data_IF_123293827546
#
_entry.id   IF_123293827546
#
_cell.length_a   1.000
_cell.length_b   1.000
_cell.length_c   1.000
_cell.angle_alpha   90.00
_cell.angle_beta   90.00
_cell.angle_gamma   90.00
#
_symmetry.space_group_name_H-M   'P 1'
#
loop_
_entity.id
_entity.type
_entity.pdbx_description
1 polymer ?
#
# COMPACT_ATOMS: atom_id res chain seq x y z
N UNK A 1 26.62 -7.68 28.05
CA UNK A 1 26.58 -8.21 27.46
C UNK A 1 25.45 -7.78 26.25
N UNK A 2 25.87 -7.68 25.15
CA UNK A 2 25.31 -6.66 24.61
C UNK A 2 23.86 -6.88 24.05
N UNK A 3 22.99 -5.79 23.98
CA UNK A 3 21.83 -5.31 23.00
C UNK A 3 21.82 -6.38 22.12
N UNK A 4 20.91 -7.03 21.87
CA UNK A 4 20.06 -7.77 20.80
C UNK A 4 18.74 -7.66 20.40
N UNK A 5 17.96 -6.26 20.56
CA UNK A 5 16.54 -6.37 20.50
C UNK A 5 16.63 -6.17 19.44
N UNK A 6 15.85 -7.25 18.57
CA UNK A 6 14.70 -6.93 17.91
C UNK A 6 15.32 -6.41 16.33
N UNK A 7 15.97 -6.67 15.81
CA UNK A 7 16.08 -6.67 14.45
C UNK A 7 15.21 -7.17 13.28
N UNK A 8 14.05 -6.94 13.58
CA UNK A 8 12.94 -6.95 12.33
C UNK A 8 14.06 -6.84 11.41
N UNK A 9 13.90 -7.94 10.63
CA UNK A 9 14.35 -7.73 9.49
C UNK A 9 13.48 -7.70 8.40
N UNK A 10 13.59 -6.44 8.23
CA UNK A 10 12.65 -5.20 7.46
C UNK A 10 12.97 -5.93 6.03
N UNK A 11 12.24 -7.04 5.55
CA UNK A 11 12.32 -7.75 4.40
C UNK A 11 10.68 -8.07 4.14
N UNK A 12 10.53 -6.98 3.41
CA UNK A 12 9.22 -6.94 2.48
C UNK A 12 10.07 -8.13 1.79
N UNK A 13 9.49 -9.46 1.84
CA UNK A 13 9.64 -10.45 0.99
C UNK A 13 9.14 -9.95 -0.63
N UNK A 14 10.16 -10.03 -1.42
CA UNK A 14 9.72 -9.50 -2.30
C UNK A 14 8.72 -9.69 -3.62
N UNK A 15 8.40 -10.92 -3.31
CA UNK A 15 7.28 -11.75 -4.30
C UNK A 15 5.75 -11.24 -3.91
N UNK A 16 5.92 -11.02 -2.24
CA UNK A 16 4.21 -10.69 -1.94
C UNK A 16 4.06 -9.09 -2.23
N UNK A 17 5.37 -8.16 -2.12
CA UNK A 17 5.73 -7.10 -2.81
C UNK A 17 4.57 -7.28 -4.16
N UNK A 18 5.61 -7.86 -5.22
CA UNK A 18 5.02 -8.06 -6.71
C UNK A 18 3.51 -7.55 -6.57
N UNK A 19 2.88 -8.21 -6.55
CA UNK A 19 1.12 -8.33 -6.55
C UNK A 19 0.12 -6.94 -5.19
N UNK A 20 1.26 -6.81 -4.49
CA UNK A 20 0.51 -5.31 -4.00
C UNK A 20 1.50 -4.03 -5.01
N UNK A 21 2.41 -3.96 -5.46
CA UNK A 21 2.79 -2.99 -6.05
C UNK A 21 2.28 -2.91 -7.45
N UNK A 22 1.57 -4.15 -8.13
CA UNK A 22 0.65 -3.88 -9.34
C UNK A 22 -0.61 -2.81 -8.91
N UNK A 23 -1.25 -3.64 -7.99
CA UNK A 23 -2.21 -3.08 -7.18
C UNK A 23 -2.44 -1.68 -7.16
N UNK A 24 -1.44 -1.07 -6.31
CA UNK A 24 -0.99 0.06 -6.34
C UNK A 24 -0.87 0.47 -7.54
N UNK A 25 0.07 0.21 -8.63
CA UNK A 25 0.39 0.74 -9.81
C UNK A 25 -1.63 1.24 -10.56
N UNK A 26 -2.28 0.13 -10.57
CA UNK A 26 -3.56 0.33 -11.11
C UNK A 26 -4.01 1.58 -10.17
N UNK A 27 -3.74 1.58 -8.72
CA UNK A 27 -5.00 2.46 -7.72
C UNK A 27 -4.40 3.45 -8.56
N UNK A 28 -3.06 4.39 -8.89
CA UNK A 28 -2.16 5.19 -9.05
C UNK A 28 -3.49 5.52 -10.62
N UNK A 29 -3.37 4.31 -11.08
CA UNK A 29 -4.41 4.98 -12.97
C UNK A 29 -5.58 5.57 -12.85
N UNK A 30 -6.08 4.56 -11.62
CA UNK A 30 -8.02 5.06 -10.84
C UNK A 30 -7.62 6.13 -10.55
N UNK A 31 -6.84 6.71 -9.39
CA UNK A 31 -6.74 8.21 -8.64
C UNK A 31 -6.59 9.39 -9.89
N UNK A 32 -5.60 8.55 -10.95
CA UNK A 32 -5.47 9.59 -11.75
C UNK A 32 -7.00 9.83 -12.83
N UNK A 33 -7.59 8.96 -13.10
CA UNK A 33 -8.92 9.31 -13.68
C UNK A 33 -10.17 9.16 -12.36
N UNK A 34 -9.77 10.00 -11.36
CA UNK A 34 -10.88 10.53 -10.38
C UNK A 34 -11.99 9.08 -10.42
N UNK A 35 -11.03 8.00 -10.63
CA UNK A 35 -12.25 6.72 -10.14
C UNK A 35 -11.95 6.18 -8.80
N UNK A 36 -12.75 7.39 -7.65
CA UNK A 36 -12.20 7.01 -6.11
C UNK A 36 -11.91 5.38 -5.73
N UNK A 37 -13.64 5.02 -6.05
CA UNK A 37 -13.96 3.53 -5.37
C UNK A 37 -12.83 2.99 -5.86
N UNK A 38 -12.64 2.84 -6.84
CA UNK A 38 -11.60 2.05 -8.15
C UNK A 38 -10.70 1.58 -6.89
N UNK A 39 -10.18 3.05 -7.02
CA UNK A 39 -8.51 3.25 -6.74
C UNK A 39 -8.43 2.89 -4.86
N UNK A 40 -9.63 3.24 -4.20
CA UNK A 40 -10.26 2.57 -3.16
C UNK A 40 -9.97 1.19 -3.11
N UNK A 41 -10.77 0.22 -3.58
CA UNK A 41 -10.62 -1.30 -3.72
C UNK A 41 -9.46 -1.88 -4.13
N UNK A 42 -8.51 -1.09 -4.51
CA UNK A 42 -7.32 -2.04 -5.10
C UNK A 42 -6.60 -1.70 -4.29
N UNK A 43 -6.37 -0.38 -3.37
CA UNK A 43 -5.50 0.23 -2.49
C UNK A 43 -5.80 -0.96 -1.11
N UNK A 44 -7.04 -1.14 -1.04
CA UNK A 44 -7.57 -2.33 -0.05
C UNK A 44 -6.81 -3.40 -0.32
N UNK A 45 -6.78 -3.89 -1.51
CA UNK A 45 -6.64 -5.43 -2.12
C UNK A 45 -4.90 -5.15 -1.38
N UNK A 46 -4.10 -4.26 -2.13
CA UNK A 46 -2.67 -4.31 -2.03
C UNK A 46 -2.75 -4.17 0.08
N UNK A 47 -3.26 -3.45 0.45
CA UNK A 47 -2.98 -3.92 2.04
C UNK A 47 -3.72 -5.20 2.31
N UNK A 48 -3.88 -5.85 2.42
CA UNK A 48 -5.28 -7.02 2.44
C UNK A 48 -3.13 -8.03 2.00
N UNK A 49 -2.89 -7.83 1.21
CA UNK A 49 -1.70 -8.37 0.56
C UNK A 49 -0.55 -8.05 1.26
N UNK A 50 -0.40 -7.25 1.95
CA UNK A 50 0.48 -6.39 2.13
C UNK A 50 0.17 -5.13 3.31
N UNK A 51 0.01 -6.04 4.67
CA UNK A 51 -0.82 -4.89 5.76
C UNK A 51 0.60 -3.60 6.02
N UNK A 52 1.64 -3.89 5.65
CA UNK A 52 2.80 -3.13 6.01
C UNK A 52 2.83 -2.31 4.88
N UNK A 53 2.40 -1.69 3.49
CA UNK A 53 2.46 -1.13 2.39
C UNK A 53 2.43 0.39 2.59
N UNK A 54 3.05 1.41 3.23
CA UNK A 54 3.18 2.58 3.75
C UNK A 54 2.70 3.46 2.45
N UNK A 55 3.40 3.01 1.16
CA UNK A 55 2.41 3.61 -0.13
C UNK A 55 1.29 3.81 -0.70
N UNK A 56 0.69 2.31 -0.04
CA UNK A 56 -0.82 2.18 -0.45
C UNK A 56 -1.69 2.65 0.61
N UNK A 57 -1.67 2.84 2.06
CA UNK A 57 -1.66 3.67 3.46
C UNK A 57 -1.65 5.32 2.69
N UNK A 58 -0.83 5.44 2.52
CA UNK A 58 -0.60 7.06 2.16
C UNK A 58 -1.15 7.44 0.98
N UNK A 59 -1.57 6.46 -0.14
CA UNK A 59 -2.56 7.04 -1.06
C UNK A 59 -3.99 7.16 -0.67
N UNK A 60 -4.67 6.05 0.06
CA UNK A 60 -5.65 5.82 0.31
C UNK A 60 -6.10 7.10 1.35
N UNK A 61 -5.15 7.46 2.33
CA UNK A 61 -5.14 8.84 3.10
C UNK A 61 -5.29 10.15 2.20
N UNK A 62 -4.92 10.19 1.14
CA UNK A 62 -4.84 11.17 -0.10
C UNK A 62 -6.44 11.19 -0.32
N UNK A 63 -6.64 10.61 -1.08
CA UNK A 63 -8.03 9.83 -2.13
C UNK A 63 -9.40 9.92 -0.83
N UNK A 64 -9.22 10.02 0.22
CA UNK A 64 -10.18 10.57 1.58
C UNK A 64 -9.79 11.72 1.53
N UNK A 65 -8.92 12.30 1.85
CA UNK A 65 -9.07 13.63 1.72
C UNK A 65 -9.07 14.53 0.97
N UNK A 66 -9.35 13.93 -0.35
CA UNK A 66 -10.14 14.83 -1.47
C UNK A 66 -11.04 14.63 -1.41
N UNK A 67 -11.85 13.62 -1.30
CA UNK A 67 -13.39 13.06 -0.90
C UNK A 67 -14.04 14.10 0.08
N UNK A 68 -13.40 14.59 1.29
CA UNK A 68 -13.86 15.13 2.06
C UNK A 68 -14.00 16.40 2.08
#
# INVERSE_FOLDING_TARGET
HSFLILSLTFQATPVLAGEAQDLLGKAYASYQQEQWDSAISQLEQAIASYPRYAEAHHLLSLIHSQQG
#
